data_IF_064742325678
#
_entry.id   IF_064742325678
#
_cell.length_a   1.000
_cell.length_b   1.000
_cell.length_c   1.000
_cell.angle_alpha   90.00
_cell.angle_beta   90.00
_cell.angle_gamma   90.00
#
_symmetry.space_group_name_H-M   'P 1'
#
loop_
_entity.id
_entity.type
_entity.pdbx_description
1 polymer ?
#
# COMPACT_ATOMS: atom_id res chain seq x y z
N UNK A 1 22.81 16.85 5.10
CA UNK A 1 22.55 17.42 3.44
C UNK A 1 21.30 17.38 3.34
N UNK A 2 20.24 17.92 3.88
CA UNK A 2 18.85 17.58 3.51
C UNK A 2 17.94 18.61 4.25
N UNK A 3 18.35 19.84 4.02
CA UNK A 3 17.50 20.89 4.58
C UNK A 3 17.05 22.07 3.67
N UNK A 4 17.31 21.98 2.15
CA UNK A 4 17.23 22.54 1.38
C UNK A 4 15.75 22.96 0.53
N UNK A 5 15.13 22.58 0.92
CA UNK A 5 13.61 21.97 0.28
C UNK A 5 12.50 22.96 0.95
N UNK A 6 12.97 23.44 2.03
CA UNK A 6 11.88 24.61 3.24
C UNK A 6 11.11 25.01 2.88
N UNK A 7 10.35 25.66 1.75
CA UNK A 7 9.46 26.57 0.98
C UNK A 7 8.78 26.51 -0.37
N UNK A 8 8.90 25.11 -0.89
CA UNK A 8 7.85 24.98 -1.72
C UNK A 8 6.54 23.97 -1.04
N UNK A 9 5.38 23.87 -1.90
CA UNK A 9 4.54 23.05 -1.22
C UNK A 9 4.46 21.76 -2.35
N UNK A 10 4.55 20.85 -1.79
CA UNK A 10 4.93 19.33 -2.74
C UNK A 10 3.44 18.73 -2.86
N UNK A 11 2.92 17.99 -3.21
CA UNK A 11 1.59 17.68 -2.94
C UNK A 11 1.48 16.30 -4.07
N UNK A 12 1.26 15.40 -3.64
CA UNK A 12 0.75 13.91 -4.19
C UNK A 12 -0.49 13.77 -5.00
N UNK A 13 -0.52 13.95 -6.01
CA UNK A 13 -1.66 13.38 -7.13
C UNK A 13 -2.10 12.22 -6.73
N UNK A 14 -2.68 11.42 -6.38
CA UNK A 14 -3.39 9.84 -6.37
C UNK A 14 -4.38 10.15 -7.08
N UNK A 15 -4.59 9.99 -8.56
CA UNK A 15 -6.17 9.91 -9.17
C UNK A 15 -7.03 11.29 -8.91
N UNK A 16 -6.65 12.46 -9.13
CA UNK A 16 -7.16 13.63 -8.35
C UNK A 16 -7.51 13.85 -6.78
N UNK A 17 -7.06 13.10 -6.04
CA UNK A 17 -6.65 13.38 -4.53
C UNK A 17 -5.49 14.02 -4.03
N UNK A 18 -5.14 14.91 -4.15
CA UNK A 18 -4.04 15.57 -3.59
C UNK A 18 -3.59 16.01 -2.24
N UNK A 19 -2.66 15.04 -1.39
CA UNK A 19 -2.24 15.05 -0.35
C UNK A 19 -0.59 15.65 -0.01
N UNK A 20 -0.77 16.24 0.87
CA UNK A 20 0.94 17.38 0.62
C UNK A 20 2.00 16.40 1.16
N UNK A 21 3.46 16.40 1.07
CA UNK A 21 4.61 15.64 1.22
C UNK A 21 4.35 15.55 3.06
N UNK A 22 4.16 16.56 3.10
CA UNK A 22 4.71 16.46 5.24
C UNK A 22 3.27 15.51 6.06
N UNK A 23 1.95 15.58 5.36
CA UNK A 23 0.68 14.91 5.59
C UNK A 23 1.62 13.77 5.59
N UNK A 24 1.65 12.64 4.03
CA UNK A 24 2.05 12.03 3.50
C UNK A 24 3.18 11.12 4.27
N UNK A 25 4.29 11.69 4.53
CA UNK A 25 5.08 11.61 5.40
C UNK A 25 4.69 10.88 6.86
N UNK A 26 4.12 11.88 7.71
CA UNK A 26 3.35 11.21 8.32
C UNK A 26 2.68 10.11 8.59
N UNK A 27 1.81 9.80 7.23
CA UNK A 27 0.61 8.72 7.27
C UNK A 27 1.68 7.12 6.82
N UNK A 28 2.70 7.45 6.61
CA UNK A 28 3.53 6.10 6.14
C UNK A 28 4.40 6.03 6.82
N UNK A 29 4.52 4.85 7.68
CA UNK A 29 5.59 3.99 7.91
C UNK A 29 6.48 2.89 7.73
N UNK A 30 6.58 3.20 6.35
CA UNK A 30 7.33 2.29 5.86
C UNK A 30 8.91 2.17 5.13
N UNK A 31 10.34 2.35 5.41
CA UNK A 31 11.49 2.71 4.96
C UNK A 31 11.46 2.58 3.57
N UNK A 32 10.72 1.68 2.67
CA UNK A 32 11.09 1.50 1.69
C UNK A 32 10.62 3.02 1.12
N UNK A 33 9.19 3.14 1.65
CA UNK A 33 8.29 4.31 0.74
C UNK A 33 9.19 5.70 1.44
N UNK A 34 9.41 5.38 2.47
CA UNK A 34 10.68 6.85 2.73
C UNK A 34 11.42 7.60 1.98
N UNK A 35 12.38 5.79 2.03
CA UNK A 35 13.73 5.85 0.99
C UNK A 35 13.13 6.37 -0.66
N UNK A 36 11.90 6.01 -0.83
CA UNK A 36 11.89 6.55 -2.14
C UNK A 36 10.96 8.36 -2.63
N UNK A 37 10.31 8.26 -1.25
CA UNK A 37 9.49 9.52 -1.12
C UNK A 37 10.89 10.41 -1.34
N UNK A 38 12.14 10.05 -0.52
CA UNK A 38 13.18 11.11 -0.26
C UNK A 38 14.00 11.13 -1.53
N UNK A 39 13.80 9.98 -2.34
CA UNK A 39 14.70 10.09 -4.15
C UNK A 39 13.41 10.82 -4.94
N UNK A 40 11.99 10.68 -4.90
CA UNK A 40 11.81 11.79 -5.56
C UNK A 40 12.02 13.23 -5.03
N UNK A 41 12.48 13.57 -3.85
CA UNK A 41 12.61 14.80 -4.03
C UNK A 41 13.97 14.69 -3.86
N UNK A 42 14.33 14.36 -4.38
CA UNK A 42 16.16 14.91 -5.26
C UNK A 42 15.63 14.93 -6.69
N UNK A 43 14.71 14.26 -7.31
CA UNK A 43 14.21 14.51 -8.57
C UNK A 43 13.86 15.68 -9.15
N UNK A 44 12.90 15.97 -7.99
CA UNK A 44 12.43 17.82 -7.52
C UNK A 44 13.05 18.22 -7.28
N UNK A 45 14.17 18.45 -6.68
CA UNK A 45 15.36 19.51 -6.40
C UNK A 45 15.95 19.54 -7.99
N UNK A 46 16.30 19.01 -8.65
CA UNK A 46 16.86 19.14 -10.28
C UNK A 46 15.91 19.32 -11.15
N UNK A 47 14.67 19.82 -11.19
CA UNK A 47 13.70 19.92 -11.93
C UNK A 47 13.73 21.44 -11.86
N UNK A 48 14.02 22.03 -10.78
CA UNK A 48 14.14 23.53 -10.58
C UNK A 48 13.26 24.01 -9.38
N UNK A 49 13.51 23.96 -8.98
CA UNK A 49 13.23 24.67 -7.19
C UNK A 49 13.21 26.42 -7.29
N UNK A 50 13.93 26.91 -8.35
CA UNK A 50 14.04 28.29 -8.79
C UNK A 50 12.58 29.40 -8.15
N UNK A 51 13.04 30.32 -7.49
CA UNK A 51 11.72 31.43 -7.81
C UNK A 51 11.29 32.16 -8.62
N UNK A 52 10.00 32.18 -9.13
CA UNK A 52 10.15 32.74 -10.61
C UNK A 52 10.81 33.95 -10.66
N UNK A 53 11.27 34.09 -11.72
CA UNK A 53 12.00 35.26 -12.13
C UNK A 53 11.56 36.58 -11.93
N UNK A 54 9.93 36.74 -11.70
CA UNK A 54 9.43 38.03 -11.92
C UNK A 54 8.84 38.20 -10.68
N UNK A 55 8.44 37.42 -9.96
CA UNK A 55 7.55 37.72 -8.20
C UNK A 55 8.38 36.80 -7.40
N UNK A 56 10.09 36.23 -7.78
CA UNK A 56 10.42 36.13 -6.67
C UNK A 56 9.63 34.29 -5.35
N UNK A 57 8.48 34.01 -6.33
CA UNK A 57 7.57 32.94 -5.38
C UNK A 57 8.38 31.46 -6.00
N UNK A 58 7.96 30.94 -5.01
CA UNK A 58 8.81 29.54 -5.30
C UNK A 58 7.48 28.62 -5.82
N UNK A 59 8.08 27.93 -6.84
CA UNK A 59 6.91 26.80 -7.51
C UNK A 59 6.06 25.89 -7.15
N UNK A 60 5.00 25.96 -7.33
CA UNK A 60 4.64 24.45 -6.74
C UNK A 60 4.79 22.97 -7.78
N UNK A 61 4.93 21.96 -6.89
CA UNK A 61 5.31 20.69 -7.51
C UNK A 61 4.01 19.86 -7.52
N UNK A 62 3.97 19.56 -7.86
CA UNK A 62 2.48 18.17 -8.15
C UNK A 62 3.20 17.08 -8.69
N UNK A 63 3.59 15.81 -8.01
CA UNK A 63 4.06 14.45 -8.24
C UNK A 63 2.70 13.94 -8.17
N UNK A 64 2.75 12.94 -9.50
CA UNK A 64 1.56 11.88 -9.80
C UNK A 64 1.95 11.09 -9.47
N UNK A 65 1.43 9.84 -9.33
CA UNK A 65 2.08 8.56 -8.97
C UNK A 65 0.86 7.64 -10.23
N UNK A 66 1.51 7.11 -10.97
CA UNK A 66 0.94 5.93 -12.12
C UNK A 66 0.74 4.94 -11.63
N UNK A 67 -0.25 4.34 -11.95
CA UNK A 67 -0.29 2.69 -11.43
C UNK A 67 0.88 1.84 -12.30
N UNK A 68 1.65 2.06 -12.15
CA UNK A 68 2.77 1.42 -12.96
C UNK A 68 4.07 1.63 -12.24
N UNK A 69 3.99 2.60 -11.08
CA UNK A 69 5.06 3.14 -10.12
C UNK A 69 5.86 4.23 -11.08
N UNK A 70 4.60 4.48 -12.73
CA UNK A 70 5.44 5.75 -13.00
C UNK A 70 5.16 7.02 -12.44
N UNK A 71 6.21 7.96 -12.02
CA UNK A 71 5.85 9.18 -11.45
C UNK A 71 6.07 10.14 -12.42
N UNK A 72 5.26 11.46 -12.49
CA UNK A 72 5.38 12.40 -13.42
C UNK A 72 5.60 13.54 -12.35
N UNK A 73 6.43 14.03 -12.10
CA UNK A 73 6.22 15.39 -11.71
C UNK A 73 5.90 16.73 -12.29
N UNK A 74 5.24 17.41 -12.30
CA UNK A 74 4.98 19.28 -12.91
C UNK A 74 5.20 20.23 -12.04
N UNK A 75 6.02 20.75 -12.42
CA UNK A 75 6.37 22.00 -11.66
C UNK A 75 5.58 23.24 -12.21
N UNK A 76 4.86 24.33 -11.49
CA UNK A 76 3.94 25.22 -11.70
C UNK A 76 4.52 26.47 -11.01
N UNK A 77 4.94 27.64 -11.73
CA UNK A 77 5.41 28.63 -11.42
C UNK A 77 3.94 29.82 -11.23
N UNK A 78 4.20 30.69 -10.60
CA UNK A 78 2.91 32.37 -10.85
C UNK A 78 3.19 32.99 -12.34
N UNK A 79 3.90 32.44 -13.15
CA UNK A 79 4.58 33.40 -14.03
C UNK A 79 4.51 32.87 -15.35
N UNK A 80 4.94 31.31 -15.20
CA UNK A 80 5.12 29.54 -16.21
C UNK A 80 3.56 29.00 -16.31
N UNK A 81 2.77 29.04 -17.03
CA UNK A 81 1.90 27.87 -17.51
C UNK A 81 3.15 26.65 -18.03
N UNK A 82 4.06 26.74 -17.98
CA UNK A 82 5.13 25.80 -18.59
C UNK A 82 5.44 24.84 -17.69
N UNK A 83 4.07 23.33 -17.93
CA UNK A 83 4.46 22.31 -17.30
C UNK A 83 6.17 21.96 -17.73
N UNK A 84 6.99 21.34 -16.62
CA UNK A 84 8.42 20.33 -17.05
C UNK A 84 7.35 19.43 -16.51
N UNK A 85 7.80 18.18 -17.12
CA UNK A 85 7.37 16.97 -16.61
C UNK A 85 8.72 15.73 -16.50
N UNK A 86 8.86 14.82 -15.62
CA UNK A 86 9.40 14.34 -15.99
C UNK A 86 8.85 12.53 -15.23
N UNK A 87 9.56 11.63 -16.09
CA UNK A 87 8.61 10.55 -15.42
C UNK A 87 10.33 9.12 -14.92
N UNK A 88 9.91 9.19 -13.77
CA UNK A 88 10.52 8.01 -13.12
C UNK A 88 9.59 7.06 -12.77
N UNK A 89 10.89 5.49 -13.01
CA UNK A 89 10.15 4.66 -12.50
C UNK A 89 10.77 3.95 -11.50
N UNK A 90 9.73 3.94 -9.97
CA UNK A 90 10.27 3.55 -8.83
C UNK A 90 10.04 2.00 -8.78
N UNK A 91 11.10 1.05 -9.06
CA UNK A 91 11.33 0.12 -9.06
C UNK A 91 12.14 -0.39 -7.26
N UNK A 92 11.07 -1.33 -6.94
CA UNK A 92 9.71 -2.14 -7.00
C UNK A 92 9.03 -1.17 -5.43
N UNK A 93 8.20 -0.23 -5.88
CA UNK A 93 7.13 0.86 -5.15
C UNK A 93 6.08 -0.34 -5.31
N UNK A 94 5.79 -1.46 -4.45
CA UNK A 94 4.61 -2.40 -4.13
C UNK A 94 3.51 -1.29 -3.82
N UNK A 95 2.35 -1.51 -4.38
CA UNK A 95 1.43 -0.64 -4.40
C UNK A 95 0.83 -0.64 -2.91
N UNK A 96 1.10 -1.05 -2.12
CA UNK A 96 0.46 -1.19 -0.37
C UNK A 96 0.87 0.25 0.27
N UNK A 97 1.67 1.04 -0.19
CA UNK A 97 2.17 2.33 0.26
C UNK A 97 1.69 3.23 0.15
N UNK A 98 0.23 3.44 -0.85
CA UNK A 98 -0.60 4.56 -1.40
C UNK A 98 -2.51 3.74 -1.48
N UNK A 99 -3.00 4.68 -0.30
CA UNK A 99 -4.77 4.83 -0.54
C UNK A 99 -4.65 5.91 -1.77
N UNK A 100 -5.08 4.91 -2.85
CA UNK A 100 -6.24 5.65 -3.82
C UNK A 100 -7.63 4.93 -3.90
N UNK A 101 -8.12 5.86 -3.87
CA UNK A 101 -9.80 5.87 -3.62
C UNK A 101 -10.36 4.90 -4.76
N UNK A 102 -11.32 4.17 -3.87
CA UNK A 102 -11.72 2.82 -4.66
C UNK A 102 -10.54 1.96 -4.85
N UNK A 103 -9.60 1.66 -4.29
CA UNK A 103 -8.50 0.34 -3.91
C UNK A 103 -9.52 -0.44 -2.79
N UNK A 104 -9.07 -1.29 -3.98
CA UNK A 104 -9.50 -3.19 -3.38
C UNK A 104 -8.83 -4.05 -3.29
N UNK A 105 -8.44 -4.79 -2.01
CA UNK A 105 -8.27 -5.95 -1.86
C UNK A 105 -8.92 -7.23 -2.45
N UNK A 106 -8.40 -7.53 -2.99
CA UNK A 106 -8.65 -9.14 -3.49
C UNK A 106 -8.16 -10.25 -3.16
N UNK A 107 -8.62 -11.23 -2.37
CA UNK A 107 -7.44 -12.28 -2.12
C UNK A 107 -8.59 -13.49 -2.50
N UNK A 108 -7.31 -14.49 -3.18
CA UNK A 108 -7.80 -15.40 -4.25
C UNK A 108 -6.94 -16.82 -3.69
N UNK A 109 -7.97 -17.55 -3.07
CA UNK A 109 -7.34 -19.02 -2.50
C UNK A 109 -7.27 -19.77 -3.93
N UNK A 110 -6.31 -20.58 -3.50
CA UNK A 110 -5.87 -22.06 -4.05
C UNK A 110 -7.15 -22.58 -4.88
N UNK A 111 -7.31 -22.88 -5.79
CA UNK A 111 -8.40 -23.19 -6.50
C UNK A 111 -9.61 -23.14 -6.07
N UNK A 112 -10.12 -21.30 -5.51
CA UNK A 112 -11.07 -20.83 -5.55
C UNK A 112 -11.72 -20.70 -6.96
N UNK A 113 -12.99 -20.68 -6.61
CA UNK A 113 -14.35 -20.29 -8.10
C UNK A 113 -14.65 -18.65 -8.05
N UNK A 114 -14.43 -17.99 -6.61
CA UNK A 114 -14.67 -17.05 -6.60
C UNK A 114 -13.60 -15.95 -5.69
N UNK A 115 -13.19 -15.07 -5.99
CA UNK A 115 -11.96 -14.38 -4.80
C UNK A 115 -13.34 -13.67 -3.50
N UNK A 116 -12.18 -13.39 -2.83
CA UNK A 116 -12.75 -12.04 -1.58
C UNK A 116 -12.02 -11.09 -1.80
N UNK A 117 -13.51 -10.00 -2.26
CA UNK A 117 -13.27 -8.62 -2.56
C UNK A 117 -13.66 -7.89 -1.22
N UNK A 118 -12.63 -6.73 -0.78
CA UNK A 118 -12.96 -5.62 -0.24
C UNK A 118 -12.35 -4.62 -0.47
N UNK A 119 -13.67 -3.49 -0.19
CA UNK A 119 -12.63 -1.93 -0.08
C UNK A 119 -12.28 -1.92 0.73
N UNK A 120 -10.29 -1.33 0.58
CA UNK A 120 -9.54 -1.12 1.03
C UNK A 120 -9.95 0.13 2.41
N UNK A 121 -10.77 0.98 2.12
CA UNK A 121 -10.92 2.16 2.81
C UNK A 121 -12.21 2.00 3.78
N UNK A 122 -12.45 0.85 3.78
CA UNK A 122 -13.19 0.26 4.79
C UNK A 122 -12.83 -0.83 6.11
N UNK A 123 -11.33 -1.29 5.40
CA UNK A 123 -10.97 -2.29 6.06
C UNK A 123 -10.24 -2.07 7.50
N UNK A 124 -11.55 -1.40 8.83
CA UNK A 124 -10.65 -1.76 10.16
C UNK A 124 -9.76 -3.06 10.28
N UNK A 125 -11.07 -4.37 10.45
CA UNK A 125 -9.89 -5.96 10.30
C UNK A 125 -10.67 -7.08 9.81
N UNK A 126 -10.11 -7.43 9.24
CA UNK A 126 -10.76 -8.90 8.29
C UNK A 126 -9.83 -9.72 8.74
N UNK A 127 -10.88 -10.71 9.34
CA UNK A 127 -10.40 -12.69 9.76
C UNK A 127 -10.28 -13.21 8.56
N UNK A 128 -9.35 -14.04 8.66
CA UNK A 128 -8.89 -15.17 7.66
C UNK A 128 -8.65 -16.27 8.60
N UNK A 129 -9.92 -17.31 8.53
CA UNK A 129 -9.40 -18.96 9.20
C UNK A 129 -10.56 -19.66 8.74
N UNK A 130 -11.57 -20.61 9.28
CA UNK A 130 -12.15 -21.33 9.39
C UNK A 130 -13.62 -21.27 9.97
N UNK A 131 -14.69 -21.28 9.58
CA UNK A 131 -16.20 -21.71 10.38
C UNK A 131 -15.53 -23.05 11.23
N UNK A 132 -16.45 -22.92 12.41
CA UNK A 132 -16.42 -24.53 13.27
C UNK A 132 -17.81 -24.29 13.82
N UNK A 133 -18.47 -25.08 13.41
CA UNK A 133 -20.04 -25.40 13.71
C UNK A 133 -20.37 -25.53 15.31
N UNK A 134 -19.74 -25.74 15.85
CA UNK A 134 -19.61 -25.52 17.53
C UNK A 134 -19.13 -24.52 18.10
N UNK A 135 -18.38 -23.31 17.47
CA UNK A 135 -18.13 -22.35 17.53
C UNK A 135 -18.88 -21.08 17.53
N UNK A 136 -19.49 -20.44 17.79
CA UNK A 136 -20.40 -18.66 17.41
C UNK A 136 -19.78 -17.68 16.71
N UNK A 137 -18.98 -18.09 16.16
CA UNK A 137 -18.06 -16.79 15.28
C UNK A 137 -17.10 -17.72 14.04
N UNK A 138 -17.70 -16.37 13.52
CA UNK A 138 -17.58 -16.97 11.93
C UNK A 138 -15.86 -15.87 11.51
N UNK A 139 -15.13 -16.19 10.68
CA UNK A 139 -14.23 -15.77 10.07
C UNK A 139 -15.01 -15.00 8.99
N UNK A 140 -13.86 -13.29 8.92
CA UNK A 140 -14.69 -12.32 7.40
C UNK A 140 -14.60 -13.17 6.45
N UNK A 141 -13.25 -13.95 6.36
CA UNK A 141 -12.58 -15.07 5.60
C UNK A 141 -13.19 -16.25 5.61
N UNK A 142 -14.12 -17.06 5.41
CA UNK A 142 -13.90 -18.41 5.28
C UNK A 142 -13.33 -19.17 4.62
N UNK A 143 -12.77 -20.09 4.85
CA UNK A 143 -11.52 -20.81 3.88
C UNK A 143 -12.47 -22.59 3.87
N UNK A 144 -13.52 -22.24 4.49
CA UNK A 144 -14.05 -23.92 4.87
C UNK A 144 -14.24 -24.35 3.52
N UNK A 145 -14.64 -24.28 2.77
CA UNK A 145 -15.00 -24.29 1.06
C UNK A 145 -13.41 -24.77 0.32
N UNK A 146 -12.57 -24.64 1.03
CA UNK A 146 -11.26 -24.51 0.27
C UNK A 146 -10.48 -25.37 1.40
N UNK A 147 -10.79 -27.06 1.80
CA UNK A 147 -10.13 -27.86 2.15
C UNK A 147 -9.59 -27.17 3.63
N UNK A 148 -9.91 -25.99 4.20
CA UNK A 148 -9.16 -25.21 5.42
C UNK A 148 -8.61 -26.38 6.72
N UNK A 149 -9.51 -27.43 6.86
CA UNK A 149 -9.55 -28.17 7.75
C UNK A 149 -8.17 -28.73 7.43
N UNK A 150 -8.16 -29.48 6.85
CA UNK A 150 -6.97 -30.82 5.33
C UNK A 150 -5.60 -29.69 5.80
N UNK A 151 -5.90 -28.58 5.29
CA UNK A 151 -4.62 -28.02 4.79
C UNK A 151 -3.82 -27.06 6.21
N UNK A 152 -4.57 -27.53 7.26
CA UNK A 152 -4.28 -26.78 8.62
C UNK A 152 -4.64 -25.49 8.85
N UNK A 153 -5.53 -25.07 8.64
CA UNK A 153 -6.27 -23.56 8.99
C UNK A 153 -7.02 -23.73 10.08
N UNK A 154 -6.33 -22.99 11.23
CA UNK A 154 -7.32 -22.49 12.12
C UNK A 154 -8.17 -21.60 12.41
N UNK A 155 -9.29 -21.31 13.22
CA UNK A 155 -10.73 -20.78 13.18
C UNK A 155 -10.42 -19.53 12.75
N UNK A 156 -9.63 -18.91 13.43
CA UNK A 156 -9.07 -17.66 13.57
C UNK A 156 -7.17 -17.92 13.38
N UNK A 157 -6.59 -17.35 12.26
CA UNK A 157 -5.45 -17.81 11.63
C UNK A 157 -4.85 -16.65 11.22
N UNK A 158 -5.21 -15.83 10.61
CA UNK A 158 -4.03 -14.17 10.44
C UNK A 158 -5.60 -13.10 10.35
N UNK A 159 -5.20 -12.02 10.62
CA UNK A 159 -5.84 -10.73 10.08
C UNK A 159 -5.16 -9.97 9.11
N UNK A 160 -6.19 -9.53 8.21
CA UNK A 160 -5.69 -8.32 7.54
C UNK A 160 -5.86 -6.85 8.34
N UNK A 161 -5.35 -6.12 8.27
CA UNK A 161 -6.12 -4.55 8.83
C UNK A 161 -5.26 -3.78 8.29
N UNK A 162 -5.81 -1.72 8.02
CA UNK A 162 -4.92 -1.03 8.03
C UNK A 162 -4.22 -0.88 8.89
N UNK A 163 -3.13 -0.03 9.29
CA UNK A 163 -2.15 0.50 10.22
C UNK A 163 -1.13 1.24 9.15
N UNK A 164 -0.49 2.21 9.61
CA UNK A 164 0.02 2.97 9.76
C UNK A 164 0.23 3.45 8.24
N UNK A 165 -0.69 3.70 7.01
CA UNK A 165 -0.84 4.20 5.77
C UNK A 165 -0.68 2.95 4.93
N UNK A 166 -0.71 1.36 5.81
CA UNK A 166 -0.63 0.54 4.54
C UNK A 166 -1.12 -0.55 5.02
N UNK A 167 -2.00 -1.72 4.58
CA UNK A 167 -1.89 -3.16 4.52
C UNK A 167 -1.03 -4.04 5.35
N UNK A 168 -1.49 -4.14 6.79
CA UNK A 168 -1.14 -5.45 7.16
C UNK A 168 -1.70 -6.73 7.08
N UNK A 169 -0.96 -7.61 7.41
CA UNK A 169 -1.23 -9.33 8.01
C UNK A 169 -0.48 -9.36 8.73
N UNK A 170 -1.17 -10.06 9.80
CA UNK A 170 -0.51 -10.78 10.85
C UNK A 170 -1.27 -11.86 10.98
N UNK A 171 -0.20 -12.80 12.12
CA UNK A 171 -0.51 -14.30 12.54
C UNK A 171 -1.40 -13.88 13.72
N UNK A 172 -2.15 -14.91 13.87
CA UNK A 172 -3.10 -14.55 15.46
C UNK A 172 -2.44 -15.98 16.01
N UNK A 173 -1.48 -16.28 16.35
CA UNK A 173 -1.41 -17.72 17.02
C UNK A 173 -1.98 -18.77 16.39
N UNK A 174 -1.56 -19.03 15.18
CA UNK A 174 -2.41 -19.83 14.57
C UNK A 174 -1.80 -21.21 14.72
N UNK A 175 -2.34 -21.97 14.66
CA UNK A 175 -1.28 -24.21 15.05
C UNK A 175 -0.44 -24.23 14.11
N UNK A 176 -0.48 -23.82 12.74
CA UNK A 176 0.38 -24.01 11.84
C UNK A 176 1.44 -23.03 11.17
N UNK A 177 1.00 -21.85 11.56
CA UNK A 177 1.82 -20.62 11.54
C UNK A 177 1.47 -20.10 9.60
N UNK A 178 1.58 -18.62 9.86
CA UNK A 178 1.96 -18.03 8.17
C UNK A 178 2.79 -17.62 7.23
N UNK A 179 2.73 -17.99 6.78
CA UNK A 179 3.94 -17.75 5.13
C UNK A 179 3.31 -16.17 4.72
N UNK A 180 4.19 -15.09 4.77
CA UNK A 180 4.39 -14.04 3.66
C UNK A 180 5.70 -14.21 2.45
N UNK A 181 5.51 -14.81 1.06
CA UNK A 181 6.46 -15.15 0.70
C UNK A 181 7.03 -16.08 0.57
N UNK A 182 6.70 -16.76 1.49
CA UNK A 182 7.87 -17.98 1.77
C UNK A 182 8.28 -18.16 3.25
N UNK A 183 8.29 -16.94 3.96
CA UNK A 183 8.81 -16.46 5.58
C UNK A 183 7.62 -16.77 5.96
N UNK A 184 8.07 -17.21 7.28
CA UNK A 184 7.18 -17.00 8.30
C UNK A 184 7.44 -16.00 9.21
N UNK A 185 6.21 -15.47 9.83
CA UNK A 185 5.43 -14.45 10.48
C UNK A 185 5.90 -14.98 11.86
N UNK A 186 6.41 -13.79 12.32
CA UNK A 186 6.29 -14.15 13.80
C UNK A 186 4.75 -13.87 14.60
N UNK A 187 4.27 -15.00 15.25
CA UNK A 187 3.15 -14.47 16.08
C UNK A 187 2.41 -13.59 16.54
N UNK A 188 1.48 -12.65 16.10
CA UNK A 188 1.50 -11.29 16.97
C UNK A 188 1.89 -10.16 16.35
N UNK A 189 2.90 -10.53 15.47
CA UNK A 189 3.85 -9.12 14.77
C UNK A 189 3.14 -8.87 13.18
N UNK A 190 2.74 -7.90 13.36
CA UNK A 190 2.93 -7.12 11.41
C UNK A 190 3.44 -7.15 10.70
N UNK A 191 3.29 -7.52 9.91
CA UNK A 191 3.80 -7.39 8.52
C UNK A 191 3.43 -6.89 7.26
N UNK A 192 3.85 -5.91 6.35
CA UNK A 192 3.63 -4.72 5.80
C UNK A 192 2.75 -6.02 4.52
N UNK A 193 1.54 -5.74 3.90
CA UNK A 193 1.27 -6.76 2.81
C UNK A 193 0.85 -6.41 1.52
N UNK A 194 1.87 -6.32 0.53
CA UNK A 194 2.27 -5.89 -0.82
C UNK A 194 1.14 -6.47 -2.18
N UNK A 195 0.51 -5.62 -3.27
CA UNK A 195 0.62 -6.49 -4.02
C UNK A 195 0.90 -6.95 -4.53
N UNK A 196 0.78 -8.54 -5.14
CA UNK A 196 1.11 -9.45 -5.51
C UNK A 196 1.67 -10.28 -4.97
N UNK A 197 1.56 -10.09 -3.44
CA UNK A 197 2.32 -11.21 -2.11
C UNK A 197 1.06 -12.22 -2.49
N UNK A 198 1.96 -13.74 -1.87
CA UNK A 198 1.64 -15.21 -1.43
C UNK A 198 1.48 -15.21 0.04
N UNK A 199 0.31 -15.21 0.75
CA UNK A 199 0.06 -15.64 1.85
C UNK A 199 -0.39 -17.39 1.58
N UNK A 200 0.36 -18.18 2.39
CA UNK A 200 0.15 -19.37 3.06
C UNK A 200 -0.19 -19.75 4.27
N UNK A 201 -1.11 -20.07 4.58
CA UNK A 201 -2.18 -20.35 5.96
C UNK A 201 -1.55 -21.95 6.26
N UNK A 202 -1.30 -22.46 7.07
CA UNK A 202 -0.61 -23.40 7.20
C UNK A 202 -0.21 -23.83 5.51
N UNK A 203 -0.88 -25.48 5.07
CA UNK A 203 -1.03 -25.51 3.64
C UNK A 203 -1.63 -24.49 2.73
N UNK A 204 -2.61 -24.02 2.54
CA UNK A 204 -3.35 -23.19 1.83
C UNK A 204 -2.78 -21.62 1.35
N UNK A 205 -2.45 -21.80 0.06
CA UNK A 205 -1.79 -20.75 -0.30
C UNK A 205 -3.08 -19.37 -0.76
N UNK A 206 -2.81 -18.15 -0.81
CA UNK A 206 -3.56 -17.41 -1.02
C UNK A 206 -2.77 -16.19 -1.77
N UNK A 207 -3.41 -16.06 -2.86
CA UNK A 207 -2.75 -14.53 -3.45
C UNK A 207 -3.46 -13.46 -3.43
N UNK A 208 -2.46 -12.49 -2.79
CA UNK A 208 -3.23 -11.01 -2.98
C UNK A 208 -2.85 -10.10 -4.29
N UNK A 209 -4.23 -9.51 -4.48
CA UNK A 209 -3.86 -8.25 -5.49
C UNK A 209 -4.30 -7.24 -5.26
N UNK A 210 -3.90 -5.91 -5.30
CA UNK A 210 -4.72 -4.98 -4.91
C UNK A 210 -4.95 -4.25 -6.30
N UNK A 211 -6.21 -3.70 -6.44
CA UNK A 211 -7.38 -3.47 -7.90
C UNK A 211 -7.71 -2.08 -7.59
N UNK A 212 -7.20 -0.91 -8.42
CA UNK A 212 -7.84 0.11 -8.94
C UNK A 212 -9.04 0.09 -9.81
N UNK A 213 -10.09 0.83 -9.26
CA UNK A 213 -11.68 1.15 -10.13
C UNK A 213 -11.34 1.96 -10.80
#
# INVERSE_FOLDING_TARGET
>A
MREKLMGCEIYFDFEGHEVSYKKLKLMVDDPVIHAALDHLMEIAEELGTAPCPVHGKLPTLTVSVGKSGSINIKTRTCCDEQERSTSAVMSPFRQTAYFTPGLRLMLVPEHASRPFIFDAEQIERIIIGRSDPDVDTVPDVDLCEHRAIERGVSRRHASIFWHRGALHIMDEGSSNGTRLNGERLEPNEPAILRDGDEIMLGLLPIQVMLIDD
#
